data_IF_539757225413
#
_entry.id   IF_539757225413
#
_cell.length_a   1.000
_cell.length_b   1.000
_cell.length_c   1.000
_cell.angle_alpha   90.00
_cell.angle_beta   90.00
_cell.angle_gamma   90.00
#
_symmetry.space_group_name_H-M   'P 1'
#
loop_
_entity.id
_entity.type
_entity.pdbx_description
1 polymer ?
#
# COMPACT_ATOMS: atom_id res chain seq x y z
N UNK A 1 53.43 43.38 -1.65
CA UNK A 1 52.65 41.73 -2.85
C UNK A 1 52.01 40.80 -2.10
N UNK A 2 52.51 40.83 -0.16
CA UNK A 2 52.13 39.55 0.26
C UNK A 2 50.75 39.57 1.28
N UNK A 3 50.16 40.83 1.43
CA UNK A 3 48.81 40.79 1.59
C UNK A 3 47.49 40.65 1.35
N UNK A 4 47.73 40.75 -0.32
CA UNK A 4 46.76 40.40 -0.65
C UNK A 4 46.40 38.98 -1.13
N UNK A 5 47.51 37.71 -1.38
CA UNK A 5 47.39 36.87 -1.28
C UNK A 5 46.70 36.25 -0.11
N UNK A 6 46.41 36.14 1.02
CA UNK A 6 46.40 35.71 2.45
C UNK A 6 44.47 36.01 2.36
N UNK A 7 43.94 37.12 1.97
CA UNK A 7 42.69 37.39 1.87
C UNK A 7 41.86 36.36 1.06
N UNK A 8 42.52 35.88 -0.19
CA UNK A 8 42.05 34.90 -1.21
C UNK A 8 41.96 33.91 -0.80
N UNK A 9 42.62 33.02 0.31
CA UNK A 9 42.83 32.04 0.53
C UNK A 9 41.58 31.82 1.91
N UNK A 10 41.14 32.80 2.56
CA UNK A 10 40.26 32.85 3.65
C UNK A 10 38.98 32.65 2.98
N UNK A 11 38.43 33.35 1.88
CA UNK A 11 37.67 33.26 1.13
C UNK A 11 37.34 31.87 0.16
N UNK A 12 38.30 31.87 -0.38
CA UNK A 12 38.25 30.52 -1.30
C UNK A 12 38.24 28.87 -0.46
N UNK A 13 38.71 28.98 0.63
CA UNK A 13 38.55 27.44 1.45
C UNK A 13 37.02 27.36 1.93
N UNK A 14 36.25 28.25 2.44
CA UNK A 14 35.17 27.85 2.79
C UNK A 14 34.02 27.83 1.36
N UNK A 15 34.57 28.54 0.92
CA UNK A 15 33.08 28.46 -0.54
C UNK A 15 33.81 27.08 -0.85
N UNK A 16 34.69 27.00 -1.44
CA UNK A 16 35.27 25.08 -1.57
C UNK A 16 34.61 23.78 -0.70
N UNK A 17 34.32 24.14 0.38
CA UNK A 17 33.92 23.22 1.33
C UNK A 17 32.71 23.05 1.34
N UNK A 18 32.08 24.50 0.96
CA UNK A 18 30.20 24.76 1.21
C UNK A 18 30.05 23.95 -0.46
N UNK A 19 30.69 24.05 -1.34
CA UNK A 19 30.58 23.46 -2.49
C UNK A 19 30.80 22.51 -2.88
N UNK A 20 31.89 21.48 -2.00
CA UNK A 20 32.11 19.84 -1.79
C UNK A 20 30.39 19.42 -1.01
N UNK A 21 29.94 19.96 0.31
CA UNK A 21 28.83 19.66 0.64
C UNK A 21 27.83 19.91 0.49
N UNK A 22 27.32 20.55 -0.54
CA UNK A 22 26.35 20.80 -1.90
C UNK A 22 26.25 20.08 -2.38
N UNK A 23 27.66 19.98 -3.20
CA UNK A 23 28.22 18.73 -4.41
C UNK A 23 28.24 17.60 -3.94
N UNK A 24 28.43 17.22 -2.94
CA UNK A 24 28.00 15.77 -2.10
C UNK A 24 26.85 15.55 -1.48
N UNK A 25 25.84 16.73 -0.80
CA UNK A 25 24.59 16.56 -0.67
C UNK A 25 24.00 15.72 -2.11
N UNK A 26 24.23 16.63 -3.45
CA UNK A 26 23.24 16.63 -4.32
C UNK A 26 23.71 15.09 -4.79
N UNK A 27 25.18 15.22 -5.30
CA UNK A 27 25.81 13.78 -5.20
C UNK A 27 24.68 12.39 -4.76
N UNK A 28 25.05 12.52 -3.33
CA UNK A 28 24.45 11.35 -2.42
C UNK A 28 22.69 11.21 -2.80
N UNK A 29 22.26 12.74 -3.21
CA UNK A 29 20.58 12.29 -3.55
C UNK A 29 20.37 11.78 -4.63
N UNK A 30 21.18 11.79 -5.72
CA UNK A 30 21.34 10.61 -7.18
C UNK A 30 21.84 9.56 -6.95
N UNK A 31 22.61 9.26 -6.30
CA UNK A 31 23.34 8.22 -6.19
C UNK A 31 22.67 6.70 -4.97
N UNK A 32 21.25 7.02 -5.06
CA UNK A 32 20.73 5.80 -3.85
C UNK A 32 19.21 5.96 -4.42
N UNK A 33 18.96 6.31 -5.67
CA UNK A 33 17.78 5.42 -6.47
C UNK A 33 17.69 4.05 -6.96
N UNK A 34 17.20 3.08 -6.50
CA UNK A 34 17.33 1.96 -7.54
C UNK A 34 16.90 1.97 -8.84
N UNK A 35 17.41 1.36 -9.42
CA UNK A 35 17.84 1.51 -11.05
C UNK A 35 16.34 0.88 -11.93
N UNK A 36 15.52 0.21 -11.04
CA UNK A 36 14.31 0.52 -11.41
C UNK A 36 12.85 1.27 -10.65
N UNK A 37 13.21 2.08 -10.11
CA UNK A 37 12.31 3.10 -9.48
C UNK A 37 12.30 4.37 -10.28
N UNK A 38 11.02 4.40 -11.11
CA UNK A 38 10.46 5.88 -11.60
C UNK A 38 9.50 6.25 -10.79
N UNK A 39 9.82 7.92 -11.23
CA UNK A 39 8.91 9.55 -10.29
C UNK A 39 8.73 9.95 -11.73
N UNK A 40 7.56 10.85 -11.07
CA UNK A 40 6.90 11.71 -12.05
C UNK A 40 5.95 12.71 -11.30
N UNK A 41 5.81 13.69 -11.84
CA UNK A 41 5.38 14.73 -11.80
C UNK A 41 3.89 14.35 -11.58
N UNK A 42 3.01 14.50 -10.46
CA UNK A 42 1.65 14.27 -10.44
C UNK A 42 0.96 15.52 -11.38
N UNK A 43 1.52 16.28 -11.61
CA UNK A 43 0.18 17.06 -12.58
C UNK A 43 0.93 16.37 -13.84
N UNK A 44 1.70 15.10 -14.22
CA UNK A 44 1.99 14.87 -15.29
C UNK A 44 1.70 13.39 -15.49
N UNK A 45 0.72 12.94 -14.34
CA UNK A 45 -0.13 11.85 -14.45
C UNK A 45 -1.16 11.66 -14.96
N UNK A 46 -1.80 10.31 -15.45
CA UNK A 46 -3.32 10.57 -16.12
C UNK A 46 -4.52 10.59 -15.35
N UNK A 47 -5.70 11.09 -15.53
CA UNK A 47 -6.69 11.08 -15.09
C UNK A 47 -6.68 10.32 -14.17
N UNK A 48 -7.37 9.93 -13.19
CA UNK A 48 -8.32 8.90 -12.03
C UNK A 48 -9.01 8.43 -13.22
N UNK A 49 -9.16 6.78 -13.13
CA UNK A 49 -10.35 6.49 -13.45
C UNK A 49 -11.64 6.43 -13.23
N UNK A 50 -12.61 7.03 -13.80
CA UNK A 50 -14.00 7.16 -13.47
C UNK A 50 -14.98 6.16 -12.66
N UNK A 51 -15.47 6.53 -11.80
CA UNK A 51 -16.36 5.45 -10.89
C UNK A 51 -17.28 4.78 -11.67
N UNK A 52 -17.11 3.71 -11.81
CA UNK A 52 -18.61 3.10 -12.17
C UNK A 52 -20.35 4.11 -11.76
N UNK A 53 -20.76 4.96 -12.55
CA UNK A 53 -21.58 5.61 -11.61
C UNK A 53 -23.02 4.41 -11.51
N UNK A 54 -23.48 4.58 -10.50
CA UNK A 54 -24.41 4.09 -9.55
C UNK A 54 -25.82 3.86 -10.01
N UNK A 55 -26.32 2.70 -10.50
CA UNK A 55 -27.67 2.56 -10.83
C UNK A 55 -28.59 2.67 -9.73
N UNK A 56 -30.05 2.70 -9.37
CA UNK A 56 -31.54 2.88 -8.63
C UNK A 56 -31.02 1.69 -7.78
N UNK A 57 -30.49 0.80 -8.04
CA UNK A 57 -30.14 -0.11 -7.09
C UNK A 57 -28.89 -0.62 -6.40
N UNK A 58 -28.25 0.32 -7.06
CA UNK A 58 -26.61 0.28 -6.43
C UNK A 58 -26.68 1.01 -4.89
N UNK A 59 -25.84 0.07 -4.52
CA UNK A 59 -25.21 0.36 -2.31
C UNK A 59 -24.70 1.44 -2.98
N UNK A 60 -24.96 2.76 -2.05
CA UNK A 60 -24.00 3.90 -2.20
C UNK A 60 -23.18 3.79 -0.99
N UNK A 61 -23.90 3.18 0.09
CA UNK A 61 -23.10 3.55 1.04
C UNK A 61 -21.55 3.16 1.60
N UNK A 62 -21.20 3.32 3.07
CA UNK A 62 -19.41 3.00 2.93
C UNK A 62 -19.12 2.83 4.70
N UNK A 63 -18.25 1.98 4.97
CA UNK A 63 -18.25 1.68 6.52
C UNK A 63 -16.68 1.58 6.58
N UNK A 64 -16.41 2.80 7.69
CA UNK A 64 -14.84 2.76 8.24
C UNK A 64 -14.54 2.41 8.90
N UNK A 65 -13.58 1.31 9.07
CA UNK A 65 -12.81 1.32 10.28
C UNK A 65 -11.50 1.84 10.64
N UNK A 66 -11.14 2.68 11.42
CA UNK A 66 -9.81 2.99 12.05
C UNK A 66 -9.05 1.87 13.40
N UNK A 67 -8.15 1.41 12.16
CA UNK A 67 -6.79 0.62 12.88
C UNK A 67 -5.85 1.19 13.25
N UNK A 68 -5.76 2.32 12.96
CA UNK A 68 -4.23 3.16 13.04
C UNK A 68 -3.22 2.63 11.73
N UNK A 69 -1.88 3.12 12.44
CA UNK A 69 -0.96 3.13 11.40
C UNK A 69 0.34 2.44 11.31
N UNK A 70 -0.29 1.61 12.29
CA UNK A 70 1.03 0.65 12.73
C UNK A 70 2.26 1.45 13.50
N UNK A 71 1.93 2.02 15.10
CA UNK A 71 2.80 2.82 15.63
C UNK A 71 3.15 1.42 16.50
N UNK A 72 2.52 -0.07 16.42
CA UNK A 72 3.25 -0.83 17.20
C UNK A 72 4.17 -1.34 16.58
N UNK A 73 5.00 -0.99 15.16
CA UNK A 73 5.86 -1.39 14.61
C UNK A 73 5.54 -3.04 14.18
N UNK A 74 4.66 -3.58 14.06
CA UNK A 74 4.57 -5.00 13.29
C UNK A 74 4.90 -5.07 11.55
N UNK A 75 5.97 -5.72 12.08
CA UNK A 75 6.70 -6.01 10.41
C UNK A 75 6.96 -7.86 10.45
N UNK A 76 7.06 -7.66 9.73
CA UNK A 76 7.64 -9.25 9.03
C UNK A 76 7.75 -9.76 7.28
N UNK A 77 8.32 -10.64 7.31
CA UNK A 77 8.40 -11.29 6.12
C UNK A 77 8.05 -11.87 5.50
N UNK A 78 6.49 -12.19 6.02
CA UNK A 78 5.66 -13.59 5.63
C UNK A 78 4.86 -13.15 4.94
N UNK A 79 4.26 -14.14 4.55
CA UNK A 79 2.89 -14.12 2.99
C UNK A 79 2.17 -15.30 3.37
N UNK A 80 1.10 -14.90 4.46
CA UNK A 80 0.28 -15.95 4.93
C UNK A 80 -1.17 -16.08 3.43
N UNK A 81 -1.20 -15.06 2.62
CA UNK A 81 -2.20 -15.14 1.55
C UNK A 81 -1.81 -16.01 0.39
N UNK A 82 -0.18 -15.68 -0.02
CA UNK A 82 0.47 -15.96 -1.24
C UNK A 82 1.21 -16.99 -0.65
N UNK A 83 1.75 -17.48 0.25
CA UNK A 83 2.60 -18.46 0.82
C UNK A 83 2.64 -18.85 1.94
N UNK A 84 1.20 -19.02 2.71
CA UNK A 84 0.86 -19.78 4.13
C UNK A 84 2.25 -21.01 4.16
N UNK A 85 2.71 -21.14 5.91
CA UNK A 85 3.06 -21.44 6.30
C UNK A 85 4.54 -21.60 5.71
N UNK A 86 5.08 -20.38 5.07
CA UNK A 86 6.53 -20.22 4.74
C UNK A 86 6.99 -18.74 5.30
N UNK A 87 8.07 -19.12 6.55
CA UNK A 87 8.78 -17.96 7.16
C UNK A 87 9.13 -17.30 6.56
N UNK A 88 9.38 -15.86 6.06
CA UNK A 88 10.20 -15.26 5.30
C UNK A 88 9.39 -15.33 3.53
N UNK A 89 8.66 -16.03 3.07
CA UNK A 89 8.09 -15.80 1.67
C UNK A 89 7.52 -14.70 0.99
N UNK A 90 7.87 -13.78 1.76
CA UNK A 90 7.47 -12.62 0.77
C UNK A 90 8.18 -12.07 -0.07
N UNK A 91 10.18 -12.07 0.70
CA UNK A 91 11.25 -11.87 0.69
C UNK A 91 11.12 -10.00 0.56
N UNK A 92 10.47 -9.56 1.11
CA UNK A 92 10.44 -8.11 1.32
C UNK A 92 9.48 -7.80 2.72
N UNK A 93 10.20 -6.90 3.06
CA UNK A 93 9.17 -6.30 4.61
C UNK A 93 7.66 -6.19 3.98
N UNK A 94 6.65 -6.44 5.13
CA UNK A 94 5.04 -5.84 4.84
C UNK A 94 5.28 -5.16 5.95
N UNK A 95 4.05 -4.15 6.26
CA UNK A 95 3.48 -3.34 7.02
C UNK A 95 1.94 -3.83 7.61
N UNK A 96 1.59 -4.05 8.96
CA UNK A 96 0.40 -4.63 9.46
C UNK A 96 -0.74 -3.32 9.72
N UNK A 97 -1.20 -3.74 9.57
CA UNK A 97 -2.68 -3.05 10.78
C UNK A 97 -3.85 -3.85 11.29
N UNK A 98 -4.26 -3.92 12.31
CA UNK A 98 -5.55 -4.97 12.74
C UNK A 98 -4.94 -6.29 13.66
N UNK A 99 -5.45 -7.78 13.29
CA UNK A 99 -4.40 -8.63 13.27
C UNK A 99 -3.38 -8.30 14.31
N UNK A 100 -2.83 -8.72 15.27
CA UNK A 100 -1.57 -9.06 15.83
C UNK A 100 -1.11 -10.13 15.77
N UNK A 101 -1.68 -11.18 15.68
CA UNK A 101 -0.83 -12.23 15.11
C UNK A 101 -0.44 -12.59 14.22
N UNK A 102 -0.66 -11.92 12.48
CA UNK A 102 -0.43 -12.53 11.72
C UNK A 102 1.35 -13.01 11.27
N UNK A 103 1.60 -13.81 11.24
CA UNK A 103 2.66 -14.48 10.14
C UNK A 103 2.35 -15.26 9.82
N UNK A 104 3.77 -16.23 9.14
CA UNK A 104 3.68 -17.12 8.27
C UNK A 104 2.96 -18.42 8.74
N UNK A 105 3.04 -18.57 9.92
CA UNK A 105 2.17 -19.32 10.57
C UNK A 105 0.85 -19.14 11.22
N UNK A 106 0.23 -18.52 10.73
CA UNK A 106 -1.28 -18.03 11.54
C UNK A 106 -2.11 -19.31 10.47
N UNK A 107 -2.87 -19.49 11.59
CA UNK A 107 -4.04 -20.20 11.46
C UNK A 107 -5.41 -19.55 11.47
N UNK A 108 -6.66 -19.60 10.44
CA UNK A 108 -7.99 -19.09 11.00
C UNK A 108 -7.98 -18.96 12.39
N UNK A 109 -8.06 -19.92 13.26
CA UNK A 109 -8.06 -20.11 14.42
C UNK A 109 -7.20 -19.15 15.46
N UNK A 110 -5.58 -19.39 15.52
CA UNK A 110 -4.88 -18.24 15.50
C UNK A 110 -5.39 -17.01 15.17
N UNK A 111 -5.78 -16.71 13.91
CA UNK A 111 -6.17 -15.40 13.24
C UNK A 111 -7.64 -14.46 14.00
N UNK A 112 -8.22 -15.36 14.48
CA UNK A 112 -9.69 -15.43 15.24
C UNK A 112 -9.56 -15.41 16.59
N UNK A 113 -8.49 -16.01 17.37
CA UNK A 113 -8.50 -15.87 18.78
C UNK A 113 -7.23 -14.58 19.42
N UNK A 114 -7.01 -13.76 17.99
CA UNK A 114 -6.10 -12.66 18.11
C UNK A 114 -6.52 -11.37 18.44
N UNK A 115 -5.54 -10.76 19.62
CA UNK A 115 -5.75 -9.27 19.60
C UNK A 115 -5.97 -8.44 18.23
N UNK A 116 -6.06 -6.89 18.41
CA UNK A 116 -6.42 -6.19 17.10
C UNK A 116 -6.30 -4.62 17.32
N UNK A 117 -6.03 -3.94 16.36
CA UNK A 117 -5.45 -2.83 16.65
C UNK A 117 -6.78 -1.83 15.80
N UNK A 118 -7.86 -2.79 15.61
CA UNK A 118 -9.15 -2.11 14.29
C UNK A 118 -9.79 -2.06 16.09
N UNK A 119 -10.85 -0.68 15.79
CA UNK A 119 -11.83 -0.62 16.05
C UNK A 119 -12.93 -1.48 15.79
N UNK A 120 -13.95 -1.72 16.18
CA UNK A 120 -15.50 -2.75 16.54
C UNK A 120 -14.94 -4.08 16.72
N UNK A 121 -13.75 -4.40 17.12
CA UNK A 121 -13.19 -5.67 17.86
C UNK A 121 -12.90 -6.74 16.33
N UNK A 122 -12.88 -5.61 14.95
CA UNK A 122 -12.30 -5.90 14.01
C UNK A 122 -11.14 -6.66 13.90
N UNK A 123 -10.84 -8.36 13.16
CA UNK A 123 -9.87 -8.94 13.62
C UNK A 123 -8.83 -8.98 12.49
N UNK A 124 -9.47 -8.84 11.31
CA UNK A 124 -8.83 -8.38 9.99
C UNK A 124 -7.72 -8.29 9.87
N UNK A 125 -6.43 -8.90 8.77
CA UNK A 125 -5.47 -8.40 8.68
C UNK A 125 -5.25 -7.53 7.67
N UNK A 126 -4.92 -6.22 7.36
CA UNK A 126 -4.45 -5.67 6.14
C UNK A 126 -2.74 -5.26 6.45
N UNK A 127 -2.42 -5.41 4.95
CA UNK A 127 -0.75 -5.36 4.76
C UNK A 127 -0.42 -5.05 3.11
N UNK A 128 0.50 -4.25 3.47
CA UNK A 128 0.92 -3.73 2.18
C UNK A 128 3.19 -3.84 2.50
N UNK A 129 3.58 -3.73 1.01
CA UNK A 129 4.97 -3.53 1.51
C UNK A 129 5.52 -2.14 2.09
N UNK A 130 6.22 -1.92 2.42
CA UNK A 130 7.38 -0.94 3.52
C UNK A 130 7.32 -0.01 2.64
N UNK A 131 6.75 1.39 2.92
CA UNK A 131 7.57 2.54 2.16
C UNK A 131 9.00 2.49 2.84
N UNK A 132 10.18 3.21 2.07
CA UNK A 132 11.51 3.03 2.32
C UNK A 132 12.36 4.35 2.05
N UNK A 133 13.08 5.12 3.04
CA UNK A 133 13.46 6.20 2.83
C UNK A 133 14.94 5.71 2.67
N UNK A 134 16.17 6.29 1.73
CA UNK A 134 17.39 6.50 1.63
C UNK A 134 17.91 6.74 2.89
N UNK A 135 18.65 6.15 3.60
CA UNK A 135 19.25 6.46 4.41
C UNK A 135 21.03 5.63 4.73
N UNK A 136 21.97 6.29 5.56
CA UNK A 136 23.76 6.25 5.69
C UNK A 136 23.18 4.83 6.15
N UNK A 137 22.02 3.93 7.03
CA UNK A 137 22.58 2.91 8.03
C UNK A 137 20.82 2.21 7.48
N UNK A 138 20.90 0.72 7.40
CA UNK A 138 19.93 0.30 7.08
C UNK A 138 19.45 -0.09 8.97
N UNK A 139 18.10 0.93 9.00
CA UNK A 139 17.40 -0.08 9.78
C UNK A 139 15.75 -0.28 10.00
N UNK A 140 16.08 -1.65 9.69
CA UNK A 140 14.36 -2.77 9.32
C UNK A 140 14.58 -3.26 10.59
N UNK A 141 14.38 -2.61 12.21
CA UNK A 141 13.75 -3.52 13.42
C UNK A 141 13.99 -4.63 13.46
N UNK A 142 15.43 -5.37 13.17
CA UNK A 142 15.66 -6.36 13.08
C UNK A 142 15.47 -7.60 12.14
N UNK A 143 15.03 -7.44 11.11
CA UNK A 143 14.30 -7.95 9.69
C UNK A 143 15.06 -7.79 9.06
N UNK A 144 16.65 -8.69 8.69
CA UNK A 144 17.78 -8.34 8.31
C UNK A 144 17.41 -9.53 7.59
N UNK A 145 18.08 -9.15 6.12
CA UNK A 145 18.05 -10.61 5.09
C UNK A 145 17.49 -10.02 3.33
N UNK A 146 16.90 -9.10 3.35
CA UNK A 146 15.80 -8.89 1.92
C UNK A 146 15.45 -7.84 1.78
N UNK A 147 15.56 -6.72 2.56
CA UNK A 147 15.53 -5.13 2.20
C UNK A 147 16.07 -4.94 1.34
N UNK A 148 16.08 -3.46 1.12
CA UNK A 148 16.87 -2.63 0.06
C UNK A 148 18.00 -2.01 1.09
N UNK A 149 19.19 -2.18 1.06
CA UNK A 149 20.30 -1.39 1.69
C UNK A 149 19.85 0.13 2.05
N UNK A 150 20.95 0.06 3.26
CA UNK A 150 20.64 1.70 3.44
C UNK A 150 19.36 2.58 3.24
N UNK A 151 18.71 2.15 3.56
CA UNK A 151 17.25 2.40 3.81
C UNK A 151 16.32 2.48 5.66
N UNK A 152 15.46 3.43 5.44
CA UNK A 152 14.85 3.21 6.27
C UNK A 152 13.30 3.10 6.47
N UNK A 153 12.34 2.63 6.99
CA UNK A 153 10.94 2.19 6.97
C UNK A 153 10.45 3.70 7.33
N UNK A 154 9.33 4.47 6.29
CA UNK A 154 9.00 5.06 6.61
C UNK A 154 7.36 4.56 7.39
N UNK A 155 6.75 5.11 8.74
CA UNK A 155 5.67 4.94 9.32
C UNK A 155 4.59 5.76 8.68
N UNK A 156 3.22 5.27 8.41
CA UNK A 156 2.31 5.89 7.71
C UNK A 156 1.99 7.27 8.11
N UNK A 157 1.33 8.33 7.40
CA UNK A 157 1.45 9.89 8.45
C UNK A 157 -0.44 9.48 8.80
N UNK A 158 -1.21 8.28 8.30
CA UNK A 158 -2.38 8.19 8.02
C UNK A 158 -2.55 6.55 7.28
N UNK A 159 -3.51 6.02 7.56
CA UNK A 159 -4.37 4.59 6.88
C UNK A 159 -5.83 4.83 7.30
N UNK A 160 -6.63 4.98 5.83
CA UNK A 160 -8.01 5.04 5.69
C UNK A 160 -8.47 3.43 5.63
N UNK A 161 -9.07 2.74 5.99
CA UNK A 161 -9.61 1.63 5.50
C UNK A 161 -11.37 1.86 5.57
N UNK A 162 -11.95 1.59 4.51
CA UNK A 162 -13.27 1.49 4.12
C UNK A 162 -13.67 0.50 3.52
N UNK A 163 -14.60 0.43 3.61
CA UNK A 163 -15.74 -1.15 2.66
C UNK A 163 -16.70 -0.22 2.27
N UNK A 164 -16.75 -0.09 0.78
CA UNK A 164 -17.49 0.39 -0.34
C UNK A 164 -18.57 -0.32 -0.93
N UNK A 165 -19.90 -0.08 -0.85
CA UNK A 165 -20.96 -0.76 -1.64
C UNK A 165 -20.84 -1.04 -3.33
N UNK A 166 -21.56 -1.94 -3.97
CA UNK A 166 -21.62 -1.73 -5.32
C UNK A 166 -22.33 -0.47 -6.59
N UNK A 167 -21.79 -0.39 -7.12
CA UNK A 167 -22.29 0.65 -8.41
C UNK A 167 -23.64 0.03 -8.37
N UNK A 168 -24.33 -1.63 -9.14
CA UNK A 168 -24.96 -2.18 -9.78
C UNK A 168 -26.09 -2.36 -8.95
N UNK A 169 -25.94 -3.10 -7.81
CA UNK A 169 -26.88 -4.14 -6.52
C UNK A 169 -26.02 -3.49 -5.14
N UNK A 170 -27.49 -3.85 -4.30
CA UNK A 170 -27.04 -4.82 -2.90
C UNK A 170 -25.72 -5.78 -2.94
N UNK A 171 -24.43 -5.52 -1.85
CA UNK A 171 -23.43 -6.15 -1.36
C UNK A 171 -24.06 -7.58 -0.30
N UNK A 172 -23.36 -8.50 -0.36
CA UNK A 172 -23.36 -9.79 0.82
C UNK A 172 -22.19 -9.84 1.11
N UNK A 173 -22.53 -10.30 2.43
CA UNK A 173 -21.25 -10.16 3.23
C UNK A 173 -20.41 -11.29 3.04
N UNK A 174 -19.01 -10.65 3.13
CA UNK A 174 -17.84 -11.46 2.75
C UNK A 174 -18.08 -12.47 3.97
N UNK A 175 -17.36 -13.60 3.65
CA UNK A 175 -17.21 -14.76 4.01
C UNK A 175 -15.86 -14.68 5.13
N UNK A 176 -16.56 -14.74 6.01
CA UNK A 176 -15.10 -14.62 7.01
C UNK A 176 -13.84 -15.55 6.65
N UNK A 177 -12.77 -15.19 7.25
CA UNK A 177 -11.68 -15.64 6.56
C UNK A 177 -11.14 -15.47 4.70
N UNK A 178 -12.53 -14.93 4.21
CA UNK A 178 -11.84 -14.31 2.78
C UNK A 178 -10.32 -13.91 2.41
N UNK A 179 -9.67 -14.50 1.81
CA UNK A 179 -8.44 -13.56 1.21
C UNK A 179 -8.69 -12.84 0.27
N UNK A 180 -7.52 -11.91 0.17
CA UNK A 180 -8.09 -10.90 -0.84
C UNK A 180 -6.34 -10.34 -1.51
N UNK A 181 -6.28 -10.05 -2.22
CA UNK A 181 -5.23 -9.35 -3.03
C UNK A 181 -5.26 -8.27 -4.27
N UNK A 182 -4.64 -7.36 -3.84
CA UNK A 182 -4.18 -6.34 -5.14
C UNK A 182 -2.88 -6.22 -5.19
N UNK A 183 -2.65 -5.70 -6.41
CA UNK A 183 -1.16 -5.60 -7.57
C UNK A 183 -0.57 -6.84 -7.67
N UNK A 184 0.60 -7.11 -7.61
CA UNK A 184 1.43 -7.86 -8.23
C UNK A 184 2.98 -7.66 -7.39
N UNK A 185 3.18 -8.48 -6.61
CA UNK A 185 4.79 -8.47 -6.37
C UNK A 185 6.05 -8.48 -7.32
N UNK A 186 5.23 -9.15 -8.72
CA UNK A 186 5.77 -9.98 -9.69
C UNK A 186 5.92 -8.94 -10.63
N UNK A 187 4.79 -7.87 -10.35
CA UNK A 187 4.76 -7.03 -11.72
C UNK A 187 5.71 -6.16 -13.07
N UNK A 188 6.69 -6.27 -12.36
CA UNK A 188 8.11 -5.82 -13.59
C UNK A 188 8.58 -7.37 -14.07
N UNK A 189 8.74 -8.35 -13.58
CA UNK A 189 9.53 -9.68 -14.17
C UNK A 189 8.43 -9.79 -15.40
N UNK A 190 6.89 -9.62 -14.73
CA UNK A 190 6.28 -10.79 -15.45
C UNK A 190 5.29 -9.74 -16.67
N UNK A 191 5.67 -8.46 -16.72
CA UNK A 191 5.27 -7.89 -17.78
C UNK A 191 4.06 -7.13 -17.57
N UNK A 192 3.95 -6.96 -16.34
CA UNK A 192 2.96 -5.96 -15.83
C UNK A 192 1.57 -6.95 -15.43
N UNK A 193 1.45 -8.21 -15.51
CA UNK A 193 -0.02 -8.64 -15.09
C UNK A 193 -0.33 -8.19 -13.87
N UNK A 194 -1.32 -8.50 -13.60
CA UNK A 194 -1.99 -7.78 -12.35
C UNK A 194 -1.94 -6.63 -11.87
N UNK A 195 -1.21 -5.94 -12.57
CA UNK A 195 -0.77 -4.48 -12.06
C UNK A 195 -1.58 -3.38 -12.67
N UNK A 196 -3.18 -3.20 -12.81
CA UNK A 196 -4.20 -2.82 -13.22
C UNK A 196 -4.43 -1.91 -12.34
N UNK A 197 -4.69 -2.08 -10.84
CA UNK A 197 -4.89 -1.74 -10.02
C UNK A 197 -3.86 -0.94 -9.22
N UNK A 198 -2.84 -0.97 -9.48
CA UNK A 198 -1.87 -0.47 -9.12
C UNK A 198 -1.62 1.39 -8.85
N UNK A 199 -2.01 2.06 -7.78
CA UNK A 199 -2.22 3.58 -8.37
C UNK A 199 -1.65 4.38 -6.56
N UNK A 200 -0.98 4.97 -7.56
CA UNK A 200 -0.56 5.80 -6.50
C UNK A 200 -1.12 7.54 -6.99
N UNK A 201 -0.98 8.30 -5.71
CA UNK A 201 -1.76 9.46 -5.88
C UNK A 201 -0.83 11.15 -4.56
N UNK A 202 -1.30 11.86 -5.14
CA UNK A 202 -1.10 12.78 -3.94
C UNK A 202 -2.11 13.32 -3.37
N UNK A 203 -2.24 14.02 -2.41
CA UNK A 203 -3.45 14.41 -1.27
C UNK A 203 -3.94 15.63 -1.84
N UNK A 204 -3.31 16.68 -2.84
CA UNK A 204 -3.75 17.63 -3.40
C UNK A 204 -3.83 17.31 -5.10
N UNK A 205 -3.91 16.35 -5.40
CA UNK A 205 -4.13 15.98 -6.95
C UNK A 205 -4.60 14.64 -6.89
N UNK A 206 -5.57 14.21 -6.20
CA UNK A 206 -7.01 12.95 -6.02
C UNK A 206 -7.31 12.53 -7.40
N UNK A 207 -7.72 13.67 -8.46
CA UNK A 207 -7.94 13.33 -9.43
C UNK A 207 -6.80 13.07 -10.63
N UNK A 208 -5.73 12.38 -10.18
CA UNK A 208 -4.78 11.74 -11.10
C UNK A 208 -4.10 10.52 -10.22
N UNK A 209 -4.01 9.37 -10.90
CA UNK A 209 -3.33 8.52 -9.99
C UNK A 209 -1.87 7.98 -11.55
N UNK A 210 -0.82 7.30 -11.00
CA UNK A 210 0.11 7.06 -11.59
C UNK A 210 0.44 5.47 -11.02
N UNK A 211 0.95 4.57 -12.14
CA UNK A 211 1.83 3.52 -11.45
C UNK A 211 3.69 3.77 -10.75
N UNK A 212 3.69 4.91 -11.19
CA UNK A 212 5.30 5.21 -10.90
C UNK A 212 5.23 6.20 -9.59
N UNK A 213 6.20 6.55 -9.14
CA UNK A 213 6.33 6.92 -7.47
C UNK A 213 5.74 8.78 -7.78
N UNK A 214 4.92 9.01 -7.08
CA UNK A 214 4.29 10.44 -7.48
C UNK A 214 5.28 11.25 -6.72
N UNK A 215 5.55 12.28 -7.18
CA UNK A 215 6.42 13.59 -6.74
C UNK A 215 5.05 14.27 -6.49
N UNK A 216 4.97 14.50 -5.03
CA UNK A 216 4.27 15.39 -4.96
C UNK A 216 4.34 16.65 -4.55
N UNK A 217 3.30 17.94 -4.39
CA UNK A 217 3.70 19.23 -4.13
C UNK A 217 4.05 19.56 -2.52
N UNK A 218 4.75 20.96 -2.59
CA UNK A 218 5.07 21.30 -1.16
C UNK A 218 3.89 21.08 -0.31
N UNK A 219 4.04 20.38 1.19
CA UNK A 219 2.75 20.08 1.88
C UNK A 219 2.01 18.88 1.48
N UNK A 220 2.15 18.69 0.31
CA UNK A 220 1.16 17.47 -0.21
C UNK A 220 1.65 15.58 0.76
N UNK A 221 0.58 14.85 0.82
CA UNK A 221 1.30 13.25 1.09
C UNK A 221 0.64 12.77 0.30
N UNK A 222 1.72 11.78 -0.01
CA UNK A 222 1.96 10.86 -1.09
C UNK A 222 0.72 9.88 -0.30
N UNK A 223 0.47 9.34 -1.34
CA UNK A 223 -0.77 7.91 -1.20
C UNK A 223 -1.15 6.99 -2.22
N UNK A 224 -0.43 5.67 -1.48
CA UNK A 224 -0.72 4.93 -1.97
C UNK A 224 -2.40 4.56 -1.82
N UNK A 225 -3.31 4.04 -3.27
CA UNK A 225 -4.29 3.76 -2.82
C UNK A 225 -4.38 1.87 -3.69
N UNK A 226 -5.05 1.22 -2.21
CA UNK A 226 -5.42 -0.13 -2.96
C UNK A 226 -7.31 -0.39 -2.71
N UNK A 227 -7.10 -0.53 -4.31
CA UNK A 227 -8.76 -1.03 -4.27
C UNK A 227 -8.78 -2.40 -4.54
N UNK A 228 -9.51 -2.83 -3.69
CA UNK A 228 -9.30 -4.93 -3.93
C UNK A 228 -10.66 -5.42 -4.82
N UNK A 229 -10.33 -6.48 -5.37
CA UNK A 229 -11.78 -7.33 -5.69
C UNK A 229 -12.89 -7.31 -5.07
N UNK A 230 -14.29 -7.28 -5.49
CA UNK A 230 -15.04 -7.28 -5.37
C UNK A 230 -16.36 -8.35 -5.57
N UNK A 231 -16.14 -8.93 -6.17
CA UNK A 231 -16.88 -9.96 -6.79
C UNK A 231 -16.49 -11.31 -6.36
N UNK A 232 -17.46 -12.24 -5.33
CA UNK A 232 -16.36 -13.20 -4.81
C UNK A 232 -17.42 -13.97 -5.72
N UNK A 233 -16.50 -15.46 -5.76
CA UNK A 233 -17.51 -16.47 -6.72
C UNK A 233 -18.75 -17.48 -5.98
N UNK A 234 -18.91 -17.11 -4.45
CA UNK A 234 -20.02 -17.89 -3.60
C UNK A 234 -19.66 -18.74 -3.14
N UNK A 235 -18.11 -19.43 -2.97
CA UNK A 235 -18.15 -20.86 -2.66
C UNK A 235 -16.47 -21.04 -1.73
N UNK A 236 -15.68 -20.35 -2.06
CA UNK A 236 -14.38 -20.31 -1.50
C UNK A 236 -13.70 -19.10 -0.91
N UNK A 237 -13.10 -19.20 0.18
CA UNK A 237 -12.76 -18.13 1.27
C UNK A 237 -10.86 -17.81 0.44
N UNK A 238 -10.73 -18.72 -0.44
CA UNK A 238 -9.22 -18.49 -1.37
C UNK A 238 -8.96 -19.98 -2.52
N UNK A 239 -8.68 -19.48 -3.24
CA UNK A 239 -8.37 -20.28 -4.37
C UNK A 239 -7.19 -20.52 -4.67
N UNK A 240 -6.68 -21.80 -5.32
CA UNK A 240 -5.25 -21.96 -5.34
C UNK A 240 -3.84 -21.56 -6.00
N UNK A 241 -4.67 -20.37 -6.43
CA UNK A 241 -3.93 -18.89 -7.37
C UNK A 241 -4.09 -18.09 -6.40
N UNK A 242 -5.17 -18.13 -5.21
CA UNK A 242 -5.31 -17.14 -4.30
C UNK A 242 -5.74 -15.60 -4.91
N UNK A 243 -6.33 -15.89 -5.62
CA UNK A 243 -7.11 -14.79 -6.56
C UNK A 243 -8.47 -15.01 -7.45
N UNK A 244 -8.79 -16.08 -8.22
CA UNK A 244 -9.64 -16.53 -8.86
C UNK A 244 -11.32 -16.81 -8.06
N UNK A 245 -10.90 -16.86 -6.47
CA UNK A 245 -12.07 -16.69 -6.21
C UNK A 245 -12.74 -15.17 -6.12
N UNK A 246 -12.11 -14.34 -6.08
CA UNK A 246 -12.65 -12.97 -5.73
C UNK A 246 -11.58 -12.20 -6.76
N UNK A 247 -13.21 -11.35 -7.77
CA UNK A 247 -12.30 -10.76 -8.66
C UNK A 247 -12.97 -9.18 -8.90
N UNK A 248 -12.08 -8.36 -9.78
CA UNK A 248 -12.55 -6.66 -9.95
C UNK A 248 -13.83 -7.08 -10.87
N UNK A 249 -14.58 -6.30 -10.30
CA UNK A 249 -15.91 -5.71 -10.97
C UNK A 249 -15.90 -5.48 -12.43
N UNK A 250 -16.30 -5.52 -13.50
CA UNK A 250 -16.25 -5.60 -15.32
C UNK A 250 -16.29 -3.65 -14.98
N UNK A 251 -16.08 -3.14 -16.09
CA UNK A 251 -15.93 -1.34 -16.23
C UNK A 251 -17.90 -0.33 -15.83
N UNK A 252 -18.82 -1.52 -16.05
CA UNK A 252 -19.90 -1.18 -15.55
C UNK A 252 -20.21 -0.81 -14.23
N UNK A 253 -19.27 -1.05 -13.22
CA UNK A 253 -19.00 -1.61 -11.60
C UNK A 253 -20.23 -3.18 -11.35
N UNK A 254 -20.50 -4.25 -12.19
CA UNK A 254 -21.26 -5.13 -12.34
C UNK A 254 -20.32 -6.48 -12.30
N UNK A 255 -20.65 -7.50 -11.16
CA UNK A 255 -20.20 -8.82 -10.95
C UNK A 255 -20.48 -9.78 -12.55
N UNK A 256 -19.37 -10.88 -12.83
CA UNK A 256 -19.49 -11.19 -13.74
C UNK A 256 -20.61 -12.54 -13.48
N UNK A 257 -20.89 -13.33 -14.27
CA UNK A 257 -21.70 -14.72 -14.08
C UNK A 257 -21.46 -15.59 -13.16
N UNK A 258 -21.99 -16.01 -12.06
CA UNK A 258 -21.44 -16.54 -11.13
C UNK A 258 -20.30 -16.12 -10.08
N UNK A 259 -20.41 -14.84 -9.71
CA UNK A 259 -19.87 -14.04 -8.87
C UNK A 259 -20.56 -12.85 -8.30
N UNK A 260 -20.89 -13.09 -6.89
CA UNK A 260 -21.60 -11.94 -6.02
C UNK A 260 -21.06 -10.73 -5.36
N UNK A 261 -21.53 -9.61 -5.85
CA UNK A 261 -20.78 -8.17 -5.08
C UNK A 261 -20.95 -8.59 -3.23
N UNK A 262 -19.56 -8.60 -3.05
CA UNK A 262 -19.56 -7.67 -1.76
C UNK A 262 -18.62 -6.51 -1.24
N UNK A 263 -18.90 -6.28 0.14
CA UNK A 263 -18.34 -4.65 -0.27
C UNK A 263 -16.87 -4.39 -0.34
N UNK A 264 -16.65 -3.82 -1.31
CA UNK A 264 -15.40 -3.69 -1.84
C UNK A 264 -14.40 -2.77 -0.50
N UNK A 265 -13.59 -3.69 -0.56
CA UNK A 265 -12.63 -2.50 0.77
C UNK A 265 -11.01 -1.93 -0.38
N UNK A 266 -11.37 -0.71 0.56
CA UNK A 266 -10.54 0.63 -0.08
C UNK A 266 -9.41 0.93 0.75
N UNK A 267 -8.35 0.41 0.32
CA UNK A 267 -7.31 1.01 1.33
C UNK A 267 -6.41 2.60 1.25
N UNK A 268 -6.44 3.13 1.91
CA UNK A 268 -5.20 4.30 1.60
C UNK A 268 -3.94 4.58 2.41
N UNK A 269 -3.29 4.69 2.49
CA UNK A 269 -1.64 4.52 2.67
C UNK A 269 -0.96 5.83 2.78
N UNK A 270 -1.21 6.85 3.65
CA UNK A 270 -0.62 8.07 3.35
C UNK A 270 0.73 8.63 3.72
N UNK A 271 1.77 9.06 3.28
CA UNK A 271 3.27 9.24 4.05
C UNK A 271 3.39 10.88 3.31
N UNK A 272 4.15 11.29 4.50
CA UNK A 272 4.59 12.95 4.47
C UNK A 272 5.98 12.51 4.52
N UNK A 273 6.09 13.15 3.41
CA UNK A 273 7.68 13.22 2.71
C UNK A 273 8.42 14.04 2.85
N UNK A 274 9.54 14.24 3.19
CA UNK A 274 10.20 15.80 2.59
C UNK A 274 10.54 16.17 1.10
N UNK A 275 9.86 17.19 1.02
CA UNK A 275 10.33 17.61 -0.71
C UNK A 275 11.71 17.21 -1.32
N UNK A 276 11.37 16.67 -2.70
CA UNK A 276 12.65 16.54 -3.32
C UNK A 276 12.90 15.00 -2.57
N UNK A 277 12.27 13.97 -2.33
CA UNK A 277 12.74 12.72 -1.68
C UNK A 277 12.11 11.89 -2.73
N UNK A 278 14.01 10.56 -3.12
CA UNK A 278 13.36 9.84 -3.61
C UNK A 278 12.90 8.66 -2.84
N UNK A 279 11.88 7.60 -3.06
CA UNK A 279 11.36 7.07 -1.61
C UNK A 279 11.14 5.83 -2.63
N UNK A 280 11.03 4.42 -2.09
CA UNK A 280 10.45 3.46 -3.02
C UNK A 280 9.92 2.41 -1.99
N UNK A 281 8.90 1.59 -2.50
CA UNK A 281 8.39 0.48 -1.66
C UNK A 281 9.41 -0.82 -1.14
N UNK A 282 9.14 -1.36 -0.52
CA UNK A 282 10.45 -2.47 -0.28
C UNK A 282 9.87 -3.99 -1.27
N UNK A 283 10.81 -4.46 -2.05
CA UNK A 283 10.41 -5.31 -2.95
C UNK A 283 11.52 -6.41 -3.52
N UNK A 284 11.09 -7.34 -4.02
CA UNK A 284 11.97 -8.50 -4.31
C UNK A 284 13.35 -6.94 -5.18
N UNK A 285 14.72 -7.82 -4.61
CA UNK A 285 15.74 -7.24 -5.41
C UNK A 285 15.72 -7.20 -7.06
N UNK A 286 15.26 -8.21 -7.62
CA UNK A 286 14.77 -8.59 -9.21
C UNK A 286 13.96 -8.20 -9.64
N UNK A 287 12.97 -7.60 -8.90
CA UNK A 287 12.00 -6.78 -9.28
C UNK A 287 12.32 -5.34 -9.17
N UNK A 288 13.49 -4.56 -8.90
CA UNK A 288 14.50 -3.60 -8.88
C UNK A 288 13.95 -2.32 -7.91
N UNK A 289 12.67 -2.66 -7.02
CA UNK A 289 11.63 -1.61 -6.18
C UNK A 289 11.19 -0.72 -7.09
N UNK A 290 10.86 -1.07 -8.34
CA UNK A 290 9.65 -0.58 -9.22
C UNK A 290 8.17 -0.35 -8.45
N UNK A 291 7.75 0.91 -8.70
CA UNK A 291 6.55 0.86 -8.23
C UNK A 291 5.29 0.07 -8.86
N UNK A 292 5.90 -0.61 -10.17
CA UNK A 292 4.64 -1.22 -10.25
C UNK A 292 4.69 -2.42 -9.95
N UNK A 293 5.17 -2.75 -8.97
CA UNK A 293 5.06 -3.69 -8.21
C UNK A 293 4.65 -4.34 -6.21
N UNK A 294 3.78 -2.59 -6.46
CA UNK A 294 2.78 -2.61 -5.29
C UNK A 294 1.97 -3.55 -5.21
N UNK A 295 1.49 -3.79 -3.72
CA UNK A 295 0.28 -4.50 -3.73
C UNK A 295 -0.16 -4.61 -2.37
N UNK A 296 -1.64 -5.18 -2.08
CA UNK A 296 -1.72 -4.94 -0.49
C UNK A 296 -2.16 -6.43 -0.71
N UNK A 297 -2.74 -7.02 0.54
CA UNK A 297 -3.41 -8.07 0.63
C UNK A 297 -4.07 -8.21 2.24
N UNK A 298 -4.69 -8.78 2.28
CA UNK A 298 -6.49 -8.97 3.27
C UNK A 298 -6.73 -10.43 3.33
N UNK A 299 -6.80 -10.67 4.78
CA UNK A 299 -7.85 -12.10 5.50
C UNK A 299 -9.06 -10.74 6.17
N UNK A 300 -9.92 -11.37 5.69
CA UNK A 300 -11.47 -10.93 6.30
C UNK A 300 -11.45 -11.82 8.20
N UNK A 301 -11.43 -11.40 9.09
CA UNK A 301 -11.09 -11.96 10.29
C UNK A 301 -12.57 -10.99 11.02
N UNK A 302 -13.03 -10.23 10.07
CA UNK A 302 -14.39 -9.44 11.32
C UNK A 302 -15.14 -10.75 11.87
N UNK A 303 -16.09 -10.78 12.49
CA UNK A 303 -17.23 -11.41 13.79
C UNK A 303 -17.99 -11.46 12.72
N UNK A 304 -18.73 -12.47 11.94
CA UNK A 304 -19.99 -12.59 11.29
C UNK A 304 -20.98 -11.15 11.94
N UNK A 305 -21.30 -10.97 12.95
CA UNK A 305 -21.99 -10.00 13.57
C UNK A 305 -21.49 -8.66 12.91
N UNK A 306 -20.06 -8.46 13.11
CA UNK A 306 -19.67 -6.90 12.77
C UNK A 306 -19.77 -6.80 11.07
N UNK A 307 -19.50 -8.06 10.66
CA UNK A 307 -19.76 -8.30 8.84
C UNK A 307 -21.24 -7.97 8.69
N UNK A 308 -22.13 -8.44 9.30
CA UNK A 308 -23.31 -8.17 8.88
C UNK A 308 -23.40 -6.46 9.26
N UNK A 309 -23.21 -5.79 9.92
CA UNK A 309 -23.40 -4.42 10.49
C UNK A 309 -22.82 -3.64 9.48
N UNK A 310 -21.36 -3.99 8.95
CA UNK A 310 -20.94 -3.34 7.56
C UNK A 310 -21.94 -3.53 6.34
N UNK A 311 -22.15 -4.67 5.94
CA UNK A 311 -23.29 -4.75 4.98
C UNK A 311 -24.63 -4.07 5.38
N UNK A 312 -25.47 -3.75 6.13
CA UNK A 312 -26.14 -3.14 6.59
C UNK A 312 -26.63 -1.50 6.29
N UNK A 313 -25.10 -1.11 6.88
CA UNK A 313 -24.50 0.32 6.77
C UNK A 313 -24.30 0.57 5.06
N UNK A 314 -23.66 -0.42 4.51
CA UNK A 314 -23.48 -0.25 3.09
C UNK A 314 -24.60 -0.14 2.41
N UNK A 315 -25.39 -1.26 2.57
CA UNK A 315 -26.53 -1.29 1.53
C UNK A 315 -27.46 -0.18 1.46
N UNK A 316 -27.75 0.22 3.18
CA UNK A 316 -28.73 1.13 3.31
C UNK A 316 -28.18 2.25 2.78
N UNK A 317 -27.25 2.83 2.26
CA UNK A 317 -26.60 4.14 1.68
C UNK A 317 -26.13 5.19 2.56
N UNK A 318 -25.93 4.36 3.98
CA UNK A 318 -24.92 5.45 4.49
C UNK A 318 -23.65 5.23 4.68
N UNK A 319 -22.98 6.32 5.37
CA UNK A 319 -21.09 6.22 5.45
C UNK A 319 -21.46 6.48 6.93
N UNK A 320 -21.12 4.99 7.44
CA UNK A 320 -20.45 4.92 8.51
C UNK A 320 -18.94 4.83 8.57
#
# INVERSE_FOLDING_TARGET
MIRARKRLWQVALPVLCLALVAGGVVAYRWLSTPAGATYIDIADANPAPTPAAFTSTGSRGSWHVDCGRNQGRMYNSDNLVAQPGVVGGAHHVHDYVGNKSTNALSTEESLAAAETTCQFGDKSTYYWPVALLPSAKTQMDGMDGMSMNHSTIVVPSSVRIEYRGSAVSSVIAMPRFLRATTGNPHGASEGGVNTEHVQWTCSGARDKVTKDYPECGAGQQTIRVFDFPSCWNGTTTDSPDHRSHLVFPEAGGGCRIGTFPVPELHIEVSYTLPPGTHYAIDAFPEEHYSSITDHAMYVDVMPDSLMQTVVDCVNSGRHC
#
